data_IF_918294188901
#
_entry.id   IF_918294188901
#
_cell.length_a   1.000
_cell.length_b   1.000
_cell.length_c   1.000
_cell.angle_alpha   90.00
_cell.angle_beta   90.00
_cell.angle_gamma   90.00
#
_symmetry.space_group_name_H-M   'P 1'
#
loop_
_entity.id
_entity.type
_entity.pdbx_description
1 polymer ?
#
# COMPACT_ATOMS: atom_id res chain seq x y z
N UNK A 1 5.03 -18.77 16.11
CA UNK A 1 5.06 -19.93 15.15
C UNK A 1 5.77 -20.21 14.00
N UNK A 2 6.88 -20.67 13.80
CA UNK A 2 7.65 -20.80 12.61
C UNK A 2 6.55 -21.74 11.32
N UNK A 3 6.39 -21.11 10.71
CA UNK A 3 5.15 -22.54 9.50
C UNK A 3 6.48 -23.05 9.04
N UNK A 4 6.13 -24.48 9.11
CA UNK A 4 6.98 -25.61 8.43
C UNK A 4 7.29 -25.04 7.10
N UNK A 5 8.19 -25.00 6.65
CA UNK A 5 8.59 -25.28 5.21
C UNK A 5 7.76 -25.62 4.19
N UNK A 6 7.27 -27.02 4.65
CA UNK A 6 6.31 -27.62 3.84
C UNK A 6 4.60 -27.36 3.62
N UNK A 7 3.97 -26.70 4.48
CA UNK A 7 3.14 -25.84 4.36
C UNK A 7 3.17 -24.94 3.14
N UNK A 8 4.12 -24.09 2.93
CA UNK A 8 4.24 -23.28 2.22
C UNK A 8 4.21 -23.85 0.77
N UNK A 9 4.08 -25.22 0.34
CA UNK A 9 4.01 -25.61 -0.60
C UNK A 9 2.66 -26.58 -1.09
N UNK A 10 2.29 -26.29 -0.34
CA UNK A 10 0.16 -26.79 -0.55
C UNK A 10 0.19 -26.01 -1.55
N UNK A 11 -0.60 -26.85 -2.55
CA UNK A 11 -1.30 -26.16 -3.78
C UNK A 11 -2.69 -24.56 -3.06
N UNK A 12 -3.37 -24.66 -2.23
CA UNK A 12 -3.62 -23.50 -1.53
C UNK A 12 -2.91 -22.99 -0.58
N UNK A 13 -1.80 -23.09 -0.26
CA UNK A 13 -0.99 -22.35 0.25
C UNK A 13 -0.35 -21.11 -0.78
N UNK A 14 0.16 -21.68 -1.84
CA UNK A 14 0.25 -20.96 -3.03
C UNK A 14 -0.67 -19.85 -3.64
N UNK A 15 -2.12 -20.94 -3.83
CA UNK A 15 -3.08 -20.14 -4.26
C UNK A 15 -3.49 -18.82 -3.01
N UNK A 16 -3.24 -18.76 -1.68
CA UNK A 16 -3.67 -17.95 -1.07
C UNK A 16 -2.44 -16.29 -1.10
N UNK A 17 -1.24 -16.77 -1.32
CA UNK A 17 0.14 -15.96 -1.78
C UNK A 17 -0.38 -15.20 -2.63
N UNK A 18 -0.92 -15.80 -3.95
CA UNK A 18 -0.83 -15.32 -5.20
C UNK A 18 -2.52 -14.12 -4.92
N UNK A 19 -3.31 -14.54 -4.25
CA UNK A 19 -4.27 -13.59 -3.83
C UNK A 19 -3.43 -12.57 -2.62
N UNK A 20 -2.86 -12.80 -2.07
CA UNK A 20 -2.13 -11.75 -1.14
C UNK A 20 -1.60 -11.28 -1.57
N UNK A 21 -0.61 -11.37 -2.89
CA UNK A 21 0.49 -10.46 -3.88
C UNK A 21 -0.34 -9.57 -4.91
N UNK A 22 -1.18 -10.10 -5.31
CA UNK A 22 -2.62 -9.51 -5.88
C UNK A 22 -3.34 -7.99 -5.20
N UNK A 23 -3.27 -8.45 -3.92
CA UNK A 23 -3.98 -6.69 -3.39
C UNK A 23 -3.01 -5.91 -3.25
N UNK A 24 -1.94 -6.18 -2.35
CA UNK A 24 -0.20 -5.94 -2.52
C UNK A 24 -0.05 -4.85 -4.24
N UNK A 25 -0.17 -5.05 -5.34
CA UNK A 25 -0.07 -4.71 -6.37
C UNK A 25 -1.21 -3.76 -6.63
N UNK A 26 -2.39 -4.05 -6.49
CA UNK A 26 -3.83 -3.47 -6.82
C UNK A 26 -3.73 -2.59 -5.94
N UNK A 27 -3.39 -2.12 -4.53
CA UNK A 27 -3.20 -1.13 -4.18
C UNK A 27 -2.50 0.06 -5.05
N UNK A 28 -1.65 -0.24 -5.67
CA UNK A 28 -0.18 0.39 -5.95
C UNK A 28 -0.97 0.84 -7.46
N UNK A 29 -1.52 -0.22 -8.11
CA UNK A 29 -2.45 0.05 -9.31
C UNK A 29 -3.20 1.26 -9.22
N UNK A 30 -4.53 1.13 -8.17
CA UNK A 30 -5.37 2.59 -7.70
C UNK A 30 -4.45 3.76 -7.06
N UNK A 31 -3.46 3.78 -6.24
CA UNK A 31 -2.74 5.04 -6.59
C UNK A 31 -2.56 6.12 -7.52
N UNK A 32 -1.65 5.15 -8.50
CA UNK A 32 -1.12 5.28 -9.40
C UNK A 32 -2.33 5.73 -10.31
N UNK A 33 -3.32 5.41 -10.55
CA UNK A 33 -4.29 5.81 -10.89
C UNK A 33 -4.47 6.90 -10.79
N UNK A 34 -4.86 7.45 -9.35
CA UNK A 34 -5.50 8.09 -8.50
C UNK A 34 -6.90 8.61 -8.46
N UNK A 35 -7.14 6.53 -8.21
CA UNK A 35 -8.83 6.36 -7.96
C UNK A 35 -8.49 5.97 -6.23
N UNK A 36 -8.65 7.41 -5.69
CA UNK A 36 -8.79 7.13 -4.06
C UNK A 36 -9.75 6.29 -3.54
N UNK A 37 -11.19 6.69 -3.96
CA UNK A 37 -12.04 6.04 -3.83
C UNK A 37 -11.73 4.13 -3.82
N UNK A 38 -11.31 3.76 -5.07
CA UNK A 38 -10.80 2.47 -4.95
C UNK A 38 -9.97 2.06 -3.61
N UNK A 39 -9.21 3.06 -3.61
CA UNK A 39 -8.20 2.87 -2.53
C UNK A 39 -8.96 2.60 -1.07
N UNK A 40 -9.66 3.13 -1.06
CA UNK A 40 -10.73 3.26 0.28
C UNK A 40 -11.49 2.20 0.26
N UNK A 41 -12.08 1.58 -0.79
CA UNK A 41 -12.77 0.37 -0.92
C UNK A 41 -11.57 -0.50 -0.37
N UNK A 42 -10.53 -1.19 -0.75
CA UNK A 42 -10.01 -1.97 -1.29
C UNK A 42 -9.51 -2.17 0.50
N UNK A 43 -8.96 -0.96 1.21
CA UNK A 43 -8.66 -0.79 3.08
C UNK A 43 -9.98 -0.86 3.91
N UNK A 44 -10.91 -0.30 3.25
CA UNK A 44 -12.00 -0.34 4.23
C UNK A 44 -12.64 -0.91 5.33
N UNK A 45 -12.30 -2.52 4.86
CA UNK A 45 -12.45 -3.66 6.10
C UNK A 45 -11.36 -3.51 7.08
N UNK A 46 -10.35 -2.56 7.28
CA UNK A 46 -9.09 -2.61 8.09
C UNK A 46 -8.58 -1.84 8.49
N UNK A 47 -7.60 -0.82 8.68
CA UNK A 47 -6.96 0.36 8.80
C UNK A 47 -5.75 0.50 7.98
N UNK A 48 -5.34 1.75 7.92
CA UNK A 48 -3.75 2.21 6.87
C UNK A 48 -3.38 3.66 8.02
N UNK A 49 -2.29 3.53 8.15
CA UNK A 49 -1.59 4.32 9.27
C UNK A 49 0.16 4.10 8.96
N UNK A 50 0.40 5.14 9.85
CA UNK A 50 2.02 4.65 10.31
C UNK A 50 2.36 5.07 11.44
N UNK A 51 3.48 5.86 11.72
CA UNK A 51 3.84 5.69 13.31
C UNK A 51 3.14 6.71 13.71
N UNK A 52 2.51 7.61 12.85
CA UNK A 52 1.51 8.71 14.11
C UNK A 52 0.52 8.65 14.36
N UNK A 53 -0.17 7.28 13.60
CA UNK A 53 -1.56 6.82 13.87
C UNK A 53 -2.08 6.24 12.55
N UNK A 54 -3.40 5.56 12.16
CA UNK A 54 -4.29 5.25 11.59
C UNK A 54 -5.43 5.40 11.61
N UNK A 55 -5.65 5.75 10.27
CA UNK A 55 -7.36 5.48 10.17
C UNK A 55 -7.81 4.31 9.61
N UNK A 56 -9.37 4.10 10.05
CA UNK A 56 -10.04 3.17 9.44
C UNK A 56 -11.48 3.54 9.01
N UNK A 57 -11.93 2.63 7.81
CA UNK A 57 -13.14 2.65 7.06
C UNK A 57 -13.06 2.90 5.92
N UNK A 58 -13.61 2.94 4.76
CA UNK A 58 -13.46 3.55 3.54
C UNK A 58 -13.64 4.93 3.23
N UNK A 59 -14.65 5.22 3.49
CA UNK A 59 -14.78 6.89 3.59
C UNK A 59 -13.38 7.86 4.36
N UNK A 60 -12.95 7.30 5.29
CA UNK A 60 -11.63 8.03 5.85
C UNK A 60 -10.54 7.85 5.62
N UNK A 61 -10.08 6.82 4.96
CA UNK A 61 -9.28 6.08 3.86
C UNK A 61 -9.08 7.10 2.32
N UNK A 62 -10.31 7.04 1.96
CA UNK A 62 -10.69 7.88 0.75
C UNK A 62 -10.11 9.33 0.85
N UNK A 63 -10.77 9.75 1.98
CA UNK A 63 -10.29 11.39 2.38
C UNK A 63 -9.08 11.82 2.90
N UNK A 64 -8.35 10.94 3.26
CA UNK A 64 -6.79 11.00 3.81
C UNK A 64 -6.28 11.26 2.54
N UNK A 65 -6.41 10.52 1.44
CA UNK A 65 -5.50 10.63 -0.09
C UNK A 65 -5.67 11.68 -0.91
N UNK A 66 -7.29 12.12 -1.09
CA UNK A 66 -7.75 13.33 -1.76
C UNK A 66 -7.35 14.78 -1.03
N UNK A 67 -7.22 14.54 0.54
CA UNK A 67 -6.56 15.96 1.30
C UNK A 67 -4.94 15.81 1.56
N UNK A 68 -4.02 14.54 0.84
CA UNK A 68 -3.14 14.35 1.56
C UNK A 68 -1.61 14.47 -0.25
N UNK A 69 -2.61 13.62 -1.43
CA UNK A 69 -1.55 13.15 -2.39
C UNK A 69 -2.40 14.26 -3.55
N UNK A 70 -1.39 15.05 -4.11
CA UNK A 70 -1.36 16.05 -5.52
C UNK A 70 -1.80 14.82 -6.76
N UNK A 71 -3.27 15.56 -7.10
CA UNK A 71 -3.33 14.95 -8.40
C UNK A 71 -3.44 15.87 -9.91
N UNK A 72 -2.71 15.89 -10.56
CA UNK A 72 -2.56 16.40 -12.14
C UNK A 72 -3.62 16.08 -13.19
N UNK A 73 -4.22 17.38 -13.37
CA UNK A 73 -5.85 17.55 -13.87
C UNK A 73 -5.34 16.81 -16.01
N UNK A 74 -3.90 17.86 -15.99
CA UNK A 74 -3.84 17.43 -17.53
C UNK A 74 -3.30 16.27 -18.23
N UNK A 75 -3.37 15.15 -16.74
CA UNK A 75 -3.17 13.41 -16.94
C UNK A 75 -4.26 12.58 -16.30
N UNK A 76 -5.48 13.02 -16.40
CA UNK A 76 -6.91 12.50 -16.42
C UNK A 76 -6.98 12.67 -14.53
N UNK A 77 -6.56 13.34 -13.52
CA UNK A 77 -5.94 13.27 -12.29
C UNK A 77 -5.48 12.22 -11.64
N UNK A 78 -4.57 11.30 -12.47
CA UNK A 78 -3.18 10.78 -11.53
C UNK A 78 -2.14 11.65 -11.02
N UNK A 79 -1.90 11.06 -9.48
CA UNK A 79 -0.83 11.40 -8.97
C UNK A 79 0.92 11.93 -9.88
N UNK A 80 0.73 11.22 -10.84
CA UNK A 80 2.11 10.86 -11.54
C UNK A 80 3.25 10.22 -10.92
N UNK A 81 3.29 9.14 -10.62
CA UNK A 81 3.48 7.71 -9.52
C UNK A 81 3.48 6.68 -10.65
N UNK A 82 4.68 6.06 -9.81
CA UNK A 82 4.82 4.38 -9.76
C UNK A 82 4.82 3.92 -8.38
N UNK A 83 3.85 3.29 -7.75
CA UNK A 83 4.32 2.09 -6.43
C UNK A 83 5.16 1.23 -7.06
N UNK A 84 6.09 1.01 -6.71
CA UNK A 84 7.21 -0.13 -6.89
C UNK A 84 6.70 -1.31 -5.37
N UNK A 85 6.42 -2.24 -5.47
CA UNK A 85 6.10 -3.07 -4.61
C UNK A 85 7.61 -4.21 -4.52
N UNK A 86 8.03 -4.21 -3.76
CA UNK A 86 9.28 -5.13 -4.21
C UNK A 86 9.55 -5.92 -3.19
N UNK A 87 10.06 -7.06 -3.27
CA UNK A 87 10.61 -8.16 -2.59
C UNK A 87 9.55 -8.42 -1.24
N UNK A 88 8.40 -9.16 -1.77
CA UNK A 88 6.92 -9.45 -0.93
C UNK A 88 7.45 -10.57 -0.30
N UNK A 89 7.40 -10.54 1.27
CA UNK A 89 7.34 -11.99 1.88
C UNK A 89 5.72 -12.05 2.52
N UNK A 90 5.04 -12.91 1.99
CA UNK A 90 4.06 -13.24 2.33
C UNK A 90 3.97 -15.15 3.35
N UNK A 91 3.37 -14.83 4.39
CA UNK A 91 3.29 -15.71 5.59
C UNK A 91 1.74 -16.13 5.90
N UNK A 92 1.39 -17.20 5.45
CA UNK A 92 -0.13 -17.95 5.72
C UNK A 92 0.39 -18.98 6.99
N UNK A 93 -0.22 -18.63 8.10
CA UNK A 93 -0.26 -19.90 8.73
C UNK A 93 -1.49 -21.25 8.91
N UNK A 94 -2.32 -20.86 7.85
CA UNK A 94 -3.49 -21.57 7.71
C UNK A 94 -4.82 -21.21 8.36
N UNK A 95 -4.90 -20.29 9.14
CA UNK A 95 -6.02 -20.06 10.35
C UNK A 95 -6.91 -19.04 9.97
N UNK A 96 -7.09 -18.89 8.65
CA UNK A 96 -7.38 -17.61 7.87
C UNK A 96 -6.77 -16.09 8.23
N UNK A 97 -5.89 -15.94 8.58
CA UNK A 97 -5.13 -14.70 8.71
C UNK A 97 -3.97 -15.00 7.72
N UNK A 98 -2.97 -13.45 7.74
CA UNK A 98 -1.88 -13.99 6.59
C UNK A 98 -0.94 -12.65 7.55
N UNK A 99 -0.21 -12.29 6.64
CA UNK A 99 0.71 -11.11 7.51
C UNK A 99 1.67 -10.79 5.16
N UNK A 100 2.12 -9.93 5.16
CA UNK A 100 2.96 -10.01 4.08
C UNK A 100 3.98 -8.24 4.72
N UNK A 101 5.40 -8.56 4.49
CA UNK A 101 6.12 -7.34 4.39
C UNK A 101 6.95 -7.17 2.95
N UNK A 102 7.16 -6.02 2.69
CA UNK A 102 7.56 -5.57 1.65
C UNK A 102 8.46 -4.63 1.16
N UNK A 103 9.05 -4.20 0.36
CA UNK A 103 9.75 -2.85 0.73
C UNK A 103 8.95 -1.58 -0.60
N UNK A 104 8.58 -0.69 -0.66
CA UNK A 104 8.00 -0.15 -1.63
C UNK A 104 9.32 1.36 -1.63
N UNK A 105 9.02 1.54 -3.31
CA UNK A 105 10.03 2.78 -3.72
C UNK A 105 8.80 3.39 -4.45
N UNK A 106 8.19 4.88 -4.26
CA UNK A 106 7.70 5.34 -5.44
C UNK A 106 8.69 6.39 -6.82
N UNK A 107 8.38 6.09 -7.50
CA UNK A 107 9.03 6.91 -8.28
C UNK A 107 8.33 8.27 -8.74
N UNK A 108 8.36 9.20 -9.33
CA UNK A 108 7.59 10.29 -9.81
C UNK A 108 8.14 11.25 -10.87
N UNK A 109 7.58 11.40 -12.00
CA UNK A 109 8.10 12.61 -12.83
C UNK A 109 6.95 13.37 -13.17
N UNK A 110 7.39 14.89 -13.23
CA UNK A 110 6.30 15.57 -13.84
C UNK A 110 6.99 16.81 -14.72
N UNK A 111 6.56 17.69 -15.29
CA UNK A 111 6.87 18.75 -16.25
C UNK A 111 8.66 19.58 -15.42
N UNK A 112 8.36 19.85 -14.27
CA UNK A 112 9.00 20.04 -13.44
C UNK A 112 10.38 19.21 -12.74
N UNK A 113 9.92 18.33 -12.52
CA UNK A 113 10.76 17.35 -11.44
C UNK A 113 10.73 16.03 -12.84
N UNK A 114 12.35 15.76 -13.15
CA UNK A 114 12.90 15.16 -13.73
C UNK A 114 12.17 13.08 -12.85
N UNK A 115 12.53 12.22 -13.77
CA UNK A 115 12.12 11.05 -13.30
C UNK A 115 12.84 10.74 -11.88
N UNK A 116 12.66 10.30 -11.05
CA UNK A 116 13.25 10.07 -10.02
C UNK A 116 12.41 9.41 -8.59
N UNK A 117 13.22 8.30 -7.39
CA UNK A 117 12.39 8.16 -6.46
C UNK A 117 12.36 9.25 -5.74
N UNK A 118 10.85 9.63 -4.78
CA UNK A 118 10.50 10.75 -4.21
C UNK A 118 10.91 9.92 -2.50
N UNK A 119 10.14 8.89 -2.25
CA UNK A 119 9.75 7.81 -0.97
C UNK A 119 10.21 6.37 -1.06
N UNK A 120 10.91 6.09 -0.03
CA UNK A 120 11.18 4.66 0.00
C UNK A 120 10.77 3.74 1.39
N UNK A 121 10.46 3.26 1.59
CA UNK A 121 10.14 2.44 3.08
C UNK A 121 9.60 1.04 3.10
N UNK A 122 8.84 0.69 3.98
CA UNK A 122 8.14 -0.45 4.21
C UNK A 122 6.89 -0.97 4.24
N UNK A 123 5.92 -1.63 3.35
CA UNK A 123 4.81 -2.04 4.12
C UNK A 123 4.77 -3.46 5.26
N UNK A 124 4.12 -2.77 6.02
CA UNK A 124 4.10 -4.00 6.82
C UNK A 124 2.01 -4.20 6.87
N UNK A 125 2.19 -5.45 6.49
CA UNK A 125 0.12 -5.52 6.16
C UNK A 125 -0.51 -6.95 6.46
N UNK A 126 -1.02 -7.22 7.57
CA UNK A 126 -2.36 -8.23 8.01
C UNK A 126 -3.43 -8.26 7.03
N UNK A 127 -3.46 -9.45 6.83
CA UNK A 127 -4.69 -10.01 6.25
C UNK A 127 -5.46 -11.03 6.89
N UNK A 128 -6.97 -10.79 7.10
CA UNK A 128 -7.70 -12.09 7.37
C UNK A 128 -8.48 -12.37 5.50
N UNK A 129 -9.18 -13.77 6.21
CA UNK A 129 -9.82 -14.81 4.64
C UNK A 129 -11.17 -14.57 5.55
N UNK A 130 -12.23 -14.03 4.49
CA UNK A 130 -13.86 -15.04 4.80
C UNK A 130 -14.28 -15.47 3.76
N UNK A 131 -15.45 -15.50 3.46
CA UNK A 131 -16.41 -16.11 2.16
C UNK A 131 -15.63 -15.59 1.09
N UNK A 132 -15.58 -14.53 1.22
CA UNK A 132 -15.84 -13.35 -0.34
C UNK A 132 -14.06 -13.86 -0.52
N UNK A 133 -13.13 -13.85 0.21
CA UNK A 133 -11.90 -13.67 0.00
C UNK A 133 -11.06 -13.21 0.95
N UNK A 134 -9.65 -12.54 0.62
CA UNK A 134 -8.95 -12.20 1.67
C UNK A 134 -9.20 -10.70 1.05
N UNK A 135 -8.71 -9.99 2.40
CA UNK A 135 -8.89 -8.65 2.47
C UNK A 135 -7.55 -8.03 3.55
N UNK A 136 -7.49 -6.93 3.65
CA UNK A 136 -6.31 -6.19 4.14
C UNK A 136 -7.45 -6.15 5.84
N UNK A 137 -6.61 -6.08 6.91
CA UNK A 137 -7.29 -6.15 8.00
C UNK A 137 -6.26 -5.16 8.51
N UNK A 138 -4.90 -4.95 7.89
CA UNK A 138 -4.27 -3.67 8.30
C UNK A 138 -3.11 -3.48 7.44
N UNK A 139 -2.87 -1.82 6.74
CA UNK A 139 -1.97 -1.80 6.00
C UNK A 139 -0.83 -0.64 6.66
N UNK A 140 0.28 -0.63 7.43
CA UNK A 140 1.21 -0.35 8.24
C UNK A 140 2.17 0.42 7.29
N UNK A 141 2.32 1.76 6.99
CA UNK A 141 3.31 2.33 6.05
C UNK A 141 4.83 3.37 6.92
N UNK A 142 6.25 1.99 7.22
CA UNK A 142 6.92 2.69 7.56
C UNK A 142 7.97 3.70 6.51
N UNK A 143 8.03 4.77 7.05
CA UNK A 143 8.39 5.92 5.37
C UNK A 143 10.12 5.38 6.51
N UNK A 144 11.25 5.43 5.40
CA UNK A 144 12.31 5.05 5.88
C UNK A 144 13.73 6.36 5.05
N UNK A 145 12.99 6.53 3.74
CA UNK A 145 13.99 7.33 2.83
C UNK A 145 13.07 8.53 1.91
N UNK A 146 13.23 10.16 2.46
CA UNK A 146 12.75 11.30 1.63
C UNK A 146 13.08 11.71 1.02
N UNK A 147 12.96 11.63 -0.59
CA UNK A 147 13.39 12.50 -1.55
C UNK A 147 12.51 14.03 -1.46
N UNK A 148 12.67 14.18 -2.83
CA UNK A 148 11.56 15.39 -3.18
C UNK A 148 10.11 15.34 -3.49
N UNK A 149 9.58 15.34 -2.56
CA UNK A 149 7.62 14.90 -2.47
C UNK A 149 7.19 16.43 -2.43
N UNK A 150 7.96 17.09 -2.97
CA UNK A 150 6.87 19.19 -3.10
C UNK A 150 5.68 18.51 -4.41
N UNK A 151 6.52 17.51 -5.43
CA UNK A 151 5.49 17.30 -6.61
C UNK A 151 4.13 16.32 -6.15
N UNK A 152 4.57 15.81 -5.13
CA UNK A 152 3.22 14.44 -4.71
C UNK A 152 2.81 15.19 -3.59
N UNK A 153 2.95 15.44 -2.72
CA UNK A 153 2.04 15.50 -1.48
C UNK A 153 1.43 17.19 -0.95
N UNK A 154 0.64 17.11 -0.43
CA UNK A 154 -0.31 18.79 -0.24
C UNK A 154 -0.23 19.30 1.34
N UNK A 155 0.58 18.33 1.80
CA UNK A 155 1.34 19.02 3.15
C UNK A 155 2.66 18.67 3.84
N UNK A 156 3.02 19.06 4.37
CA UNK A 156 4.19 19.41 4.55
C UNK A 156 5.04 18.16 4.97
N UNK A 157 6.20 17.99 4.17
CA UNK A 157 7.07 16.85 4.51
C UNK A 157 7.56 16.43 5.87
N UNK A 158 7.90 17.45 6.81
CA UNK A 158 8.35 17.19 8.23
C UNK A 158 7.16 16.35 8.73
N UNK A 159 6.29 16.39 8.61
CA UNK A 159 4.75 15.69 9.21
C UNK A 159 5.26 13.90 8.89
N UNK A 160 6.17 13.29 7.62
CA UNK A 160 6.58 12.27 7.85
C UNK A 160 7.52 11.73 8.44
N UNK A 161 8.01 12.32 8.78
CA UNK A 161 9.46 12.06 9.60
C UNK A 161 9.15 12.42 11.02
N UNK A 162 8.91 11.56 11.87
CA UNK A 162 8.86 11.43 13.36
C UNK A 162 8.97 10.50 14.17
#
# INVERSE_FOLDING_TARGET
MSVSREEHLTVTGVADRLAITDLLYRYAELMDAGDFDGVGELLGRGSFGGEQGSVSGASAITKLFFTTTRRYRETGGTPRTRHLVLNPIVEVPGDGTASARSTFCVVQATEQLPLQPIVVGRYRDTFVRDEQGWYFSSRRVDVEMIGDVSAHLLMDPGTLSG
#
